data_IF_454329833565
#
_entry.id   IF_454329833565
#
_cell.length_a   1.000
_cell.length_b   1.000
_cell.length_c   1.000
_cell.angle_alpha   90.00
_cell.angle_beta   90.00
_cell.angle_gamma   90.00
#
_symmetry.space_group_name_H-M   'P 1'
#
loop_
_entity.id
_entity.type
_entity.pdbx_description
1 polymer ?
#
# COMPACT_ATOMS: atom_id res chain seq x y z
N UNK A 1 -21.90 -39.90 22.25
CA UNK A 1 -21.80 -38.43 22.01
C UNK A 1 -23.75 -38.20 20.95
N UNK A 2 -23.96 -37.27 21.41
CA UNK A 2 -25.16 -36.63 20.39
C UNK A 2 -24.79 -35.86 18.91
N UNK A 3 -25.15 -36.76 17.93
CA UNK A 3 -24.91 -36.49 16.79
C UNK A 3 -24.71 -34.08 16.30
N UNK A 4 -25.63 -33.75 16.73
CA UNK A 4 -25.50 -32.58 17.34
C UNK A 4 -23.95 -31.45 17.86
N UNK A 5 -23.84 -32.69 18.35
CA UNK A 5 -22.24 -32.05 19.59
C UNK A 5 -21.44 -32.35 18.56
N UNK A 6 -21.85 -33.41 17.97
CA UNK A 6 -20.34 -34.26 16.94
C UNK A 6 -20.33 -32.90 15.75
N UNK A 7 -21.23 -32.43 14.81
CA UNK A 7 -21.09 -31.52 14.29
C UNK A 7 -20.68 -30.48 14.41
N UNK A 8 -20.84 -29.67 15.35
CA UNK A 8 -20.62 -28.34 16.20
C UNK A 8 -18.82 -28.43 16.19
N UNK A 9 -18.33 -30.01 16.66
CA UNK A 9 -16.81 -30.01 17.45
C UNK A 9 -16.01 -30.85 16.13
N UNK A 10 -16.32 -30.68 14.82
CA UNK A 10 -16.20 -31.60 13.75
C UNK A 10 -14.79 -31.12 13.58
N UNK A 11 -14.89 -29.69 13.10
CA UNK A 11 -13.26 -28.60 13.04
C UNK A 11 -12.70 -28.72 13.84
N UNK A 12 -13.03 -28.59 14.97
CA UNK A 12 -11.80 -28.75 16.55
C UNK A 12 -11.47 -29.85 16.52
N UNK A 13 -11.97 -31.08 15.95
CA UNK A 13 -11.23 -32.18 15.91
C UNK A 13 -10.31 -32.80 14.92
N UNK A 14 -11.04 -31.72 14.02
CA UNK A 14 -9.82 -32.65 12.90
C UNK A 14 -8.54 -31.40 12.91
N UNK A 15 -9.11 -30.29 13.58
CA UNK A 15 -7.96 -28.90 14.03
C UNK A 15 -6.68 -29.63 15.09
N UNK A 16 -6.63 -30.91 15.81
CA UNK A 16 -6.55 -31.28 17.02
C UNK A 16 -6.54 -30.37 18.26
N UNK A 17 -7.81 -29.30 18.20
CA UNK A 17 -8.30 -28.35 19.20
C UNK A 17 -9.03 -28.94 20.38
N UNK A 18 -9.33 -30.44 20.28
CA UNK A 18 -9.86 -30.46 21.52
C UNK A 18 -9.56 -31.22 22.35
N UNK A 19 -9.83 -31.01 23.41
CA UNK A 19 -9.71 -31.88 24.89
C UNK A 19 -9.86 -33.66 25.03
N UNK A 20 -8.78 -34.52 25.26
CA UNK A 20 -8.62 -35.39 25.53
C UNK A 20 -10.06 -36.13 25.34
N UNK A 21 -10.84 -35.97 26.49
CA UNK A 21 -12.08 -36.65 26.88
C UNK A 21 -12.94 -36.44 25.60
N UNK A 22 -13.23 -35.35 25.38
CA UNK A 22 -13.62 -34.97 24.25
C UNK A 22 -13.43 -35.65 23.06
N UNK A 23 -12.46 -35.95 22.52
CA UNK A 23 -11.38 -36.37 21.57
C UNK A 23 -11.94 -38.23 21.51
N UNK A 24 -11.99 -38.45 22.63
CA UNK A 24 -12.30 -40.02 22.61
C UNK A 24 -13.40 -40.00 22.59
N UNK A 25 -14.30 -39.34 23.26
CA UNK A 25 -15.95 -39.27 22.73
C UNK A 25 -16.52 -39.40 21.19
N UNK A 26 -15.20 -38.02 20.73
CA UNK A 26 -15.82 -38.53 19.24
C UNK A 26 -15.39 -39.64 18.13
N UNK A 27 -14.01 -40.00 18.52
CA UNK A 27 -13.92 -41.23 18.10
C UNK A 27 -14.82 -42.65 18.85
N UNK A 28 -15.21 -42.25 19.24
CA UNK A 28 -16.00 -43.31 19.62
C UNK A 28 -17.45 -43.21 18.91
N UNK A 29 -17.62 -42.03 18.92
CA UNK A 29 -18.70 -41.73 18.09
C UNK A 29 -18.49 -41.67 16.25
N UNK A 30 -17.69 -41.03 15.95
CA UNK A 30 -17.09 -41.80 14.65
C UNK A 30 -17.81 -43.47 14.37
N UNK A 31 -17.01 -44.08 15.32
CA UNK A 31 -17.11 -45.90 15.05
C UNK A 31 -18.63 -46.31 15.21
N UNK A 32 -19.36 -45.62 15.83
CA UNK A 32 -20.49 -46.11 16.18
C UNK A 32 -21.57 -45.44 15.37
N UNK A 33 -21.62 -44.12 14.65
CA UNK A 33 -22.08 -43.58 14.37
C UNK A 33 -22.52 -43.88 12.20
N UNK A 34 -22.71 -44.20 11.55
CA UNK A 34 -22.87 -44.10 9.71
C UNK A 34 -22.99 -42.55 9.86
N UNK A 35 -23.70 -41.90 9.87
CA UNK A 35 -24.14 -40.69 9.24
C UNK A 35 -22.56 -39.55 10.05
N UNK A 36 -22.40 -39.71 11.25
CA UNK A 36 -21.49 -38.79 11.23
C UNK A 36 -19.86 -39.13 10.77
N UNK A 37 -19.92 -40.49 10.95
CA UNK A 37 -18.74 -40.98 10.12
C UNK A 37 -18.33 -39.95 8.62
N UNK A 38 -19.65 -40.49 7.79
CA UNK A 38 -19.35 -39.59 6.10
C UNK A 38 -19.28 -38.46 6.41
N UNK A 39 -20.01 -37.52 7.28
CA UNK A 39 -19.41 -36.47 7.42
C UNK A 39 -18.05 -36.22 7.72
N UNK A 40 -17.37 -37.14 8.82
CA UNK A 40 -16.43 -36.77 8.85
C UNK A 40 -15.34 -36.80 7.93
N UNK A 41 -15.37 -38.05 7.09
CA UNK A 41 -14.95 -38.49 5.90
C UNK A 41 -15.07 -37.13 4.69
N UNK A 42 -16.22 -36.57 4.75
CA UNK A 42 -16.05 -35.75 4.01
C UNK A 42 -15.53 -34.57 4.23
N UNK A 43 -15.35 -34.51 5.39
CA UNK A 43 -14.44 -33.28 5.67
C UNK A 43 -13.10 -33.36 5.75
N UNK A 44 -12.57 -34.56 6.24
CA UNK A 44 -11.09 -35.26 5.99
C UNK A 44 -10.63 -34.81 4.07
N UNK A 45 -12.11 -35.05 3.65
CA UNK A 45 -11.36 -35.41 2.27
C UNK A 45 -11.05 -34.16 1.55
N UNK A 46 -12.06 -32.59 2.15
CA UNK A 46 -12.16 -31.39 1.56
C UNK A 46 -10.13 -31.05 2.09
N UNK A 47 -9.81 -31.23 3.61
CA UNK A 47 -9.02 -30.91 4.16
C UNK A 47 -7.13 -31.38 3.23
N UNK A 48 -7.78 -32.79 2.74
CA UNK A 48 -6.52 -33.62 2.16
C UNK A 48 -6.47 -32.95 0.50
N UNK A 49 -7.65 -32.58 0.75
CA UNK A 49 -7.30 -32.00 -1.02
C UNK A 49 -7.25 -30.41 -1.08
N UNK A 50 -7.31 -30.06 -0.20
CA UNK A 50 -6.76 -28.25 0.27
C UNK A 50 -5.15 -28.61 0.58
N UNK A 51 -4.93 -29.87 1.61
CA UNK A 51 -3.39 -29.80 1.25
C UNK A 51 -2.30 -30.08 0.38
N UNK A 52 -3.44 -31.19 -0.68
CA UNK A 52 -2.59 -31.51 -1.68
C UNK A 52 -2.61 -30.22 -2.94
N UNK A 53 -3.56 -29.51 -2.39
CA UNK A 53 -3.44 -28.27 -3.63
C UNK A 53 -2.32 -27.24 -3.39
N UNK A 54 -1.93 -27.26 -1.77
CA UNK A 54 -1.32 -26.32 -1.44
C UNK A 54 0.07 -26.57 -1.53
N UNK A 55 0.59 -28.06 -1.98
CA UNK A 55 2.06 -28.28 -2.13
C UNK A 55 3.21 -28.02 -1.32
N UNK A 56 2.12 -28.16 -0.26
CA UNK A 56 3.62 -27.92 1.06
C UNK A 56 3.67 -29.65 1.38
N UNK A 57 5.09 -29.39 0.97
CA UNK A 57 5.98 -30.52 1.06
C UNK A 57 6.19 -30.48 3.20
N UNK A 58 5.82 -32.04 3.24
CA UNK A 58 5.44 -32.54 5.11
C UNK A 58 6.68 -31.95 5.45
N UNK A 59 6.87 -30.73 5.85
CA UNK A 59 7.83 -30.40 7.37
C UNK A 59 6.58 -30.13 8.18
N UNK A 60 6.24 -31.50 9.01
CA UNK A 60 5.23 -31.30 9.55
C UNK A 60 4.87 -30.35 10.24
N UNK A 61 3.64 -29.85 10.38
CA UNK A 61 2.96 -28.90 11.46
C UNK A 61 2.98 -29.31 12.92
N UNK A 62 4.43 -29.41 12.92
CA UNK A 62 4.15 -29.90 15.06
C UNK A 62 4.03 -28.73 15.52
N UNK A 63 2.42 -28.79 15.89
CA UNK A 63 1.66 -28.31 16.96
C UNK A 63 2.72 -26.64 17.26
N UNK A 64 2.66 -26.07 16.49
CA UNK A 64 3.03 -24.31 16.95
C UNK A 64 2.59 -24.11 18.11
N UNK A 65 1.19 -24.49 18.58
CA UNK A 65 0.99 -24.21 20.19
C UNK A 65 1.44 -24.86 20.74
N UNK A 66 2.30 -26.11 20.81
CA UNK A 66 3.29 -26.73 21.87
C UNK A 66 4.23 -25.58 22.12
N UNK A 67 4.99 -25.21 20.66
CA UNK A 67 6.30 -24.84 21.06
C UNK A 67 6.04 -23.02 21.69
N UNK A 68 5.14 -22.68 20.82
CA UNK A 68 4.30 -21.21 21.43
C UNK A 68 4.57 -21.40 23.15
N UNK A 69 3.31 -22.69 23.58
CA UNK A 69 3.55 -22.60 25.01
C UNK A 69 4.78 -22.94 25.50
N UNK A 70 6.03 -23.90 25.35
CA UNK A 70 7.12 -23.86 25.43
C UNK A 70 8.13 -22.57 25.42
N UNK A 71 7.73 -21.52 24.08
CA UNK A 71 8.47 -20.49 24.43
C UNK A 71 7.99 -19.26 25.18
N UNK A 72 7.09 -19.30 25.54
CA UNK A 72 6.04 -18.49 26.36
C UNK A 72 6.88 -18.50 27.86
N UNK A 73 7.45 -17.53 27.91
CA UNK A 73 8.69 -17.64 29.21
C UNK A 73 7.43 -17.19 30.66
N UNK A 74 7.56 -18.33 31.35
CA UNK A 74 6.37 -18.72 32.29
C UNK A 74 6.74 -17.71 33.31
N UNK A 75 8.36 -17.22 33.87
CA UNK A 75 8.82 -16.19 34.58
C UNK A 75 7.78 -15.00 34.18
N UNK A 76 7.72 -14.16 32.87
CA UNK A 76 6.89 -13.20 32.60
C UNK A 76 5.52 -12.99 33.09
N UNK A 77 4.96 -14.45 33.08
CA UNK A 77 3.16 -14.04 33.81
C UNK A 77 3.37 -14.98 35.45
N UNK A 78 4.60 -14.72 35.93
CA UNK A 78 5.04 -15.69 37.43
C UNK A 78 3.95 -14.50 38.40
N UNK A 79 3.06 -15.03 39.26
CA UNK A 79 2.55 -14.12 39.78
C UNK A 79 3.83 -13.66 41.40
N UNK A 80 5.10 -14.12 41.37
CA UNK A 80 5.56 -13.74 42.56
C UNK A 80 6.23 -12.99 42.36
N UNK A 81 6.37 -11.72 43.12
CA UNK A 81 6.89 -10.65 42.96
C UNK A 81 8.03 -10.79 43.48
N UNK A 82 9.23 -11.68 43.79
CA UNK A 82 10.53 -11.35 43.52
C UNK A 82 10.85 -12.01 41.62
N UNK A 83 10.11 -12.47 41.49
CA UNK A 83 10.03 -12.74 39.61
C UNK A 83 9.96 -11.32 39.11
N UNK A 84 8.98 -10.95 39.28
CA UNK A 84 9.20 -9.57 38.48
C UNK A 84 9.55 -8.97 38.41
N UNK A 85 10.47 -8.40 39.58
CA UNK A 85 11.54 -7.22 39.99
C UNK A 85 12.65 -8.04 39.41
N UNK A 86 13.22 -9.22 39.03
CA UNK A 86 14.41 -9.80 38.55
C UNK A 86 14.30 -9.58 37.06
N UNK A 87 12.59 -10.09 36.50
CA UNK A 87 12.66 -9.19 35.04
C UNK A 87 12.79 -7.80 34.64
N UNK A 88 11.74 -7.32 35.71
CA UNK A 88 11.96 -5.80 35.58
C UNK A 88 13.37 -5.05 35.58
N UNK A 89 13.93 -5.39 36.26
CA UNK A 89 15.32 -5.16 36.11
C UNK A 89 16.43 -5.61 35.01
N UNK A 90 16.47 -7.04 34.51
CA UNK A 90 16.79 -7.40 33.56
C UNK A 90 16.26 -6.74 31.82
N UNK A 91 15.14 -6.33 31.85
CA UNK A 91 14.61 -5.93 31.02
C UNK A 91 15.03 -4.81 30.41
N UNK A 92 15.03 -4.09 31.51
CA UNK A 92 15.42 -2.79 31.61
C UNK A 92 16.56 -1.95 31.43
N UNK A 93 17.65 -3.03 31.88
CA UNK A 93 18.99 -3.37 32.14
C UNK A 93 19.97 -2.02 31.69
N UNK A 94 19.61 -1.78 30.59
CA UNK A 94 20.24 -0.48 29.19
C UNK A 94 19.96 0.84 30.17
N UNK A 95 19.00 0.96 30.43
CA UNK A 95 18.21 2.10 31.52
C UNK A 95 18.71 2.60 32.68
N UNK A 96 18.76 1.33 33.23
CA UNK A 96 19.56 1.16 34.62
C UNK A 96 21.15 1.83 34.69
N UNK A 97 21.54 1.03 33.67
CA UNK A 97 23.29 1.26 33.07
C UNK A 97 23.40 2.51 33.10
N UNK A 98 22.50 3.28 31.81
CA UNK A 98 22.75 4.75 31.57
C UNK A 98 22.90 5.54 32.51
N UNK A 99 21.40 4.99 33.81
CA UNK A 99 21.01 5.91 35.08
C UNK A 99 22.37 6.60 36.07
N UNK A 100 22.98 4.72 36.16
CA UNK A 100 24.02 4.43 36.67
C UNK A 100 25.31 5.52 36.17
N UNK A 101 25.57 5.18 34.96
CA UNK A 101 26.76 6.06 34.27
C UNK A 101 26.74 7.87 34.81
N UNK A 102 25.51 8.47 34.65
CA UNK A 102 25.03 9.88 34.68
C UNK A 102 24.93 9.73 36.09
N UNK A 103 24.42 9.43 37.44
CA UNK A 103 25.02 9.36 38.58
C UNK A 103 26.52 9.22 38.88
N UNK A 104 27.09 8.89 38.53
CA UNK A 104 28.88 8.06 38.85
C UNK A 104 29.23 9.49 38.07
N UNK A 105 29.18 10.01 36.95
CA UNK A 105 29.70 11.21 36.24
C UNK A 105 29.09 12.23 37.07
N UNK A 106 28.02 12.49 37.60
CA UNK A 106 27.57 13.44 38.53
C UNK A 106 28.21 13.72 39.57
N UNK A 107 28.17 12.52 40.21
CA UNK A 107 29.22 12.77 41.67
C UNK A 107 30.55 12.63 41.59
N UNK A 108 31.31 12.04 40.33
CA UNK A 108 32.73 12.68 39.89
C UNK A 108 32.90 14.37 39.70
N UNK A 109 31.75 14.83 38.74
CA UNK A 109 31.96 16.50 38.76
C UNK A 109 31.36 17.43 39.54
N UNK A 110 30.81 16.85 41.14
CA UNK A 110 30.22 17.90 41.67
C UNK A 110 31.53 18.41 42.52
N UNK A 111 32.43 17.97 42.82
CA UNK A 111 33.96 18.59 43.38
C UNK A 111 34.35 19.91 42.53
N UNK A 112 33.76 19.91 41.02
CA UNK A 112 34.37 20.99 40.22
C UNK A 112 33.72 22.10 39.86
N UNK A 113 32.00 21.72 39.89
CA UNK A 113 30.87 23.10 40.19
C UNK A 113 30.86 23.34 40.87
N UNK A 114 31.55 22.90 42.29
CA UNK A 114 31.12 23.65 43.33
C UNK A 114 32.39 24.85 43.76
N UNK A 115 33.27 24.67 42.62
CA UNK A 115 34.36 25.66 43.22
C UNK A 115 34.53 27.08 42.51
N UNK A 116 33.22 27.36 41.48
CA UNK A 116 32.89 28.93 40.84
C UNK A 116 31.85 29.18 41.62
N UNK A 117 30.93 28.79 42.28
CA UNK A 117 30.14 29.58 43.04
C UNK A 117 30.16 30.24 44.34
N UNK A 118 31.13 30.39 44.97
CA UNK A 118 31.73 30.33 46.35
C UNK A 118 32.50 31.63 46.09
N UNK A 119 32.67 31.80 45.02
CA UNK A 119 33.57 33.60 45.35
C UNK A 119 33.37 34.45 44.05
N UNK A 120 32.31 34.76 44.30
CA UNK A 120 31.65 36.05 43.99
C UNK A 120 30.30 36.40 44.57
N UNK A 121 31.28 37.32 45.76
CA UNK A 121 30.67 38.69 46.40
C UNK A 121 31.11 39.84 45.34
N UNK A 122 30.81 40.72 44.71
CA UNK A 122 30.23 42.06 44.98
C UNK A 122 29.38 43.05 43.61
N UNK A 123 28.68 43.58 44.56
CA UNK A 123 27.89 44.59 44.12
C UNK A 123 26.67 44.26 42.57
N UNK A 124 25.76 44.09 43.33
CA UNK A 124 24.08 44.81 42.76
C UNK A 124 24.46 46.24 42.72
N UNK A 125 24.15 46.82 42.00
CA UNK A 125 23.65 48.14 41.23
C UNK A 125 21.85 47.78 40.76
N UNK A 126 21.18 48.15 41.05
CA UNK A 126 19.75 48.51 40.00
C UNK A 126 19.87 49.77 39.06
N UNK A 127 19.67 49.58 37.80
CA UNK A 127 19.22 51.25 37.40
C UNK A 127 18.05 50.64 35.96
N UNK A 128 17.11 51.20 36.56
CA UNK A 128 15.71 50.72 35.58
C UNK A 128 15.74 52.23 34.12
N UNK A 129 15.88 52.22 33.27
CA UNK A 129 15.87 53.37 32.12
C UNK A 129 15.37 52.41 30.89
N UNK A 130 14.32 52.65 30.53
CA UNK A 130 13.19 52.61 28.86
C UNK A 130 13.14 54.22 29.31
N UNK A 131 12.42 55.04 28.11
CA UNK A 131 12.53 54.63 26.66
C UNK A 131 12.87 55.78 25.62
N UNK A 132 13.60 55.34 24.14
CA UNK A 132 13.28 56.03 22.60
C UNK A 132 14.34 57.27 22.51
N UNK A 133 14.63 57.26 21.60
CA UNK A 133 15.63 58.23 20.76
C UNK A 133 17.20 58.16 20.67
N UNK A 134 17.79 57.90 19.63
CA UNK A 134 17.66 58.60 18.32
C UNK A 134 19.16 57.98 17.76
N UNK A 135 18.61 57.76 16.31
CA UNK A 135 19.60 57.62 15.26
C UNK A 135 21.17 57.53 14.94
N UNK A 136 21.52 56.86 14.17
CA UNK A 136 22.98 57.15 13.48
C UNK A 136 24.08 56.60 13.97
N UNK A 137 25.19 55.63 13.10
CA UNK A 137 26.05 55.53 12.42
C UNK A 137 26.22 54.14 11.94
N UNK A 138 26.21 54.10 10.01
CA UNK A 138 27.31 53.80 9.34
C UNK A 138 27.28 52.06 9.16
N UNK A 139 27.10 51.42 7.96
CA UNK A 139 28.20 50.62 6.92
C UNK A 139 27.37 51.11 5.86
N UNK A 140 27.57 51.09 5.25
CA UNK A 140 27.73 51.02 3.46
C UNK A 140 28.87 50.97 2.34
N UNK A 141 28.96 50.28 1.36
CA UNK A 141 30.32 49.94 0.46
C UNK A 141 30.76 48.57 0.73
N UNK A 142 30.93 48.05 -0.04
CA UNK A 142 30.81 48.02 -1.56
C UNK A 142 30.69 46.89 -2.84
N UNK A 143 30.59 47.23 -3.34
CA UNK A 143 30.24 46.68 -5.27
C UNK A 143 31.13 47.75 -6.02
N UNK A 144 32.15 47.07 -6.74
CA UNK A 144 32.64 47.55 -7.86
C UNK A 144 32.38 46.52 -9.60
N UNK A 145 32.23 47.02 -10.38
CA UNK A 145 32.20 46.46 -11.72
C UNK A 145 33.26 46.70 -12.30
N UNK A 146 33.76 45.82 -13.22
CA UNK A 146 34.47 46.00 -14.59
C UNK A 146 34.02 45.02 -15.43
N UNK A 147 34.18 44.87 -16.63
CA UNK A 147 33.86 45.72 -18.07
C UNK A 147 33.70 44.93 -19.27
N UNK A 148 32.92 45.30 -20.31
CA UNK A 148 33.03 44.62 -21.32
C UNK A 148 34.29 45.03 -22.49
N UNK A 149 34.45 43.81 -23.03
CA UNK A 149 35.06 43.59 -24.28
C UNK A 149 34.89 42.56 -25.52
N UNK A 150 33.69 43.09 -26.19
CA UNK A 150 33.72 42.07 -27.72
C UNK A 150 34.96 41.92 -28.55
N UNK A 151 34.62 40.71 -29.37
CA UNK A 151 35.31 40.70 -30.96
C UNK A 151 34.02 39.27 -31.33
N UNK A 152 33.59 39.67 -32.63
CA UNK A 152 33.26 39.04 -33.44
C UNK A 152 34.23 37.71 -34.63
N UNK A 153 33.50 36.75 -34.99
CA UNK A 153 34.08 36.30 -36.48
C UNK A 153 33.64 34.77 -36.41
N UNK A 154 32.76 34.34 -36.90
CA UNK A 154 32.69 33.49 -37.80
C UNK A 154 32.61 32.10 -38.00
N UNK A 155 32.53 31.15 -38.48
CA UNK A 155 32.78 29.91 -39.22
C UNK A 155 32.85 28.30 -38.17
N UNK A 156 31.55 27.63 -38.77
CA UNK A 156 31.75 26.29 -39.62
C UNK A 156 31.97 24.88 -38.63
N UNK A 157 30.98 24.43 -38.95
CA UNK A 157 30.70 22.53 -38.82
C UNK A 157 30.85 21.76 -38.08
N UNK A 158 29.53 20.95 -37.67
CA UNK A 158 29.50 19.47 -37.41
C UNK A 158 30.76 19.01 -36.72
N UNK A 159 30.17 18.66 -35.39
CA UNK A 159 30.34 17.43 -34.58
C UNK A 159 29.18 16.95 -34.44
N UNK A 160 28.82 15.79 -34.13
CA UNK A 160 28.14 14.89 -33.83
C UNK A 160 28.89 14.46 -32.78
N UNK A 161 28.45 14.66 -31.54
CA UNK A 161 28.91 14.28 -30.32
C UNK A 161 28.08 13.45 -29.45
N UNK A 162 27.86 12.19 -29.65
CA UNK A 162 26.99 11.46 -28.51
C UNK A 162 27.52 11.83 -27.41
N UNK A 163 26.88 12.37 -26.59
CA UNK A 163 26.91 12.48 -24.88
C UNK A 163 26.50 10.74 -24.17
N UNK A 164 27.51 10.54 -24.50
CA UNK A 164 27.54 9.12 -23.15
C UNK A 164 26.63 9.81 -22.23
N UNK A 165 25.44 9.63 -22.03
CA UNK A 165 24.77 9.70 -20.40
C UNK A 165 25.11 8.44 -19.71
N UNK A 166 26.19 8.65 -19.15
CA UNK A 166 27.21 8.20 -17.83
C UNK A 166 25.57 8.08 -17.17
N UNK A 167 24.55 7.01 -17.02
CA UNK A 167 23.73 6.67 -16.00
C UNK A 167 24.39 6.09 -15.05
N UNK A 168 24.76 7.30 -13.98
CA UNK A 168 25.28 6.79 -12.83
C UNK A 168 23.92 6.27 -12.24
N UNK A 169 23.89 5.02 -11.78
CA UNK A 169 22.81 3.91 -11.73
C UNK A 169 23.36 4.31 -9.94
N UNK A 170 21.98 4.61 -9.02
CA UNK A 170 22.20 4.35 -7.83
C UNK A 170 22.37 3.22 -7.01
N UNK A 171 23.20 3.41 -6.80
CA UNK A 171 23.42 1.95 -5.32
C UNK A 171 22.96 1.88 -4.29
N UNK A 172 21.55 1.52 -3.54
CA UNK A 172 21.38 1.46 -2.48
C UNK A 172 21.59 0.09 -1.62
N UNK A 173 22.69 0.76 -0.19
CA UNK A 173 22.80 -0.72 0.19
C UNK A 173 21.99 -1.74 0.11
N UNK A 174 22.20 -2.79 0.53
CA UNK A 174 21.21 -3.95 0.77
C UNK A 174 20.45 -4.36 1.77
N UNK A 175 20.74 -3.51 3.12
CA UNK A 175 19.71 -3.49 4.64
C UNK A 175 19.06 -2.11 4.42
N UNK A 176 19.73 -1.16 3.36
CA UNK A 176 18.49 -0.02 3.07
C UNK A 176 17.39 -0.27 2.40
N UNK A 177 17.82 -1.72 1.07
CA UNK A 177 17.30 -2.03 0.34
C UNK A 177 15.98 -2.31 1.12
N UNK A 178 16.24 -3.71 1.92
CA UNK A 178 15.70 -4.43 2.79
C UNK A 178 14.34 -3.47 3.36
N UNK A 179 14.79 -2.43 4.07
CA UNK A 179 13.85 -1.62 5.06
C UNK A 179 13.01 -0.96 3.68
N UNK A 180 13.72 -0.28 2.97
CA UNK A 180 12.94 0.56 2.06
C UNK A 180 11.79 -0.28 1.48
N UNK A 181 11.50 -1.74 1.21
CA UNK A 181 11.06 -2.47 -0.05
C UNK A 181 10.04 -3.32 1.10
N UNK A 182 10.64 -3.01 2.36
CA UNK A 182 9.42 -4.29 3.28
C UNK A 182 8.64 -3.38 3.56
N UNK A 183 8.94 -1.94 3.67
CA UNK A 183 8.07 -0.54 4.06
C UNK A 183 6.76 -0.46 2.85
N UNK A 184 7.63 -0.28 1.68
CA UNK A 184 6.50 -0.28 0.73
C UNK A 184 5.57 -1.42 0.30
N UNK A 185 6.29 -2.48 0.81
CA UNK A 185 5.28 -4.16 0.37
C UNK A 185 4.42 -3.37 1.72
N UNK A 186 4.50 -3.52 2.72
CA UNK A 186 3.90 -2.55 4.10
C UNK A 186 2.93 -2.02 3.34
N UNK A 187 3.14 -0.99 2.73
CA UNK A 187 2.61 0.54 2.52
C UNK A 187 1.81 0.95 1.07
N UNK A 188 1.77 -0.21 -0.05
CA UNK A 188 0.79 -0.27 -1.31
C UNK A 188 1.13 -1.48 -1.97
N UNK A 189 0.97 -2.68 -1.60
CA UNK A 189 0.15 -4.00 -1.71
C UNK A 189 0.29 -5.17 -0.72
N UNK A 190 -0.99 -5.24 -0.98
CA UNK A 190 -1.11 -7.05 -0.78
C UNK A 190 -1.23 -7.44 -2.13
N UNK A 191 -0.65 -8.64 -2.06
CA UNK A 191 0.06 -9.58 -3.43
C UNK A 191 -1.16 -10.59 -3.69
N UNK A 192 -2.43 -10.38 -2.69
CA UNK A 192 -3.33 -11.48 -3.20
C UNK A 192 -4.34 -10.43 -3.55
N UNK A 193 -4.35 -9.57 -4.22
CA UNK A 193 -5.55 -8.73 -4.38
C UNK A 193 -5.93 -8.84 -5.55
N UNK A 194 -7.39 -9.29 -6.67
CA UNK A 194 -7.85 -9.23 -7.92
C UNK A 194 -8.47 -8.24 -7.82
N UNK A 195 -7.81 -7.55 -9.00
CA UNK A 195 -8.91 -6.17 -9.59
C UNK A 195 -10.28 -6.78 -9.59
N UNK A 196 -11.65 -6.58 -9.09
CA UNK A 196 -12.86 -6.66 -9.62
C UNK A 196 -12.99 -6.75 -10.71
N UNK A 197 -13.89 -7.24 -11.71
CA UNK A 197 -14.13 -7.73 -12.77
C UNK A 197 -15.72 -7.37 -13.22
N UNK A 198 -16.21 -5.89 -13.76
CA UNK A 198 -17.67 -5.45 -14.19
C UNK A 198 -18.08 -5.95 -15.40
N UNK A 199 -19.53 -6.08 -15.39
CA UNK A 199 -20.53 -6.42 -15.90
C UNK A 199 -21.55 -5.00 -16.32
N UNK A 200 -21.52 -4.75 -17.77
CA UNK A 200 -22.52 -3.98 -18.33
C UNK A 200 -23.22 -4.82 -18.77
N UNK A 201 -25.27 -4.01 -18.08
CA UNK A 201 -25.54 -4.72 -18.36
C UNK A 201 -27.06 -3.32 -18.53
N UNK A 202 -27.40 -3.42 -20.29
CA UNK A 202 -28.59 -2.43 -20.46
C UNK A 202 -29.61 -2.51 -20.02
N UNK A 203 -30.55 -1.26 -19.54
CA UNK A 203 -31.76 -1.30 -18.22
C UNK A 203 -32.69 -0.42 -19.04
N UNK A 204 -34.03 -0.74 -18.34
CA UNK A 204 -35.03 1.33 -19.17
C UNK A 204 -34.34 2.01 -18.45
N UNK A 205 -34.22 3.50 -19.40
CA UNK A 205 -34.00 4.71 -18.96
C UNK A 205 -34.97 5.40 -17.65
N UNK A 206 -36.39 4.75 -17.55
CA UNK A 206 -37.35 5.23 -16.32
C UNK A 206 -36.85 4.20 -15.55
N UNK A 207 -35.79 3.42 -15.21
CA UNK A 207 -35.74 2.46 -13.82
C UNK A 207 -35.31 3.32 -12.42
N UNK A 208 -36.35 2.73 -11.54
CA UNK A 208 -36.04 3.32 -10.58
C UNK A 208 -35.29 2.69 -9.69
N UNK A 209 -33.72 2.66 -8.89
CA UNK A 209 -33.69 2.01 -8.04
C UNK A 209 -34.01 1.68 -7.21
N UNK A 210 -33.65 0.80 -6.49
CA UNK A 210 -34.57 0.68 -5.15
C UNK A 210 -33.73 0.73 -3.99
N UNK A 211 -33.96 1.37 -2.61
CA UNK A 211 -32.83 1.40 -1.88
C UNK A 211 -31.78 1.62 -1.87
N UNK A 212 -31.91 3.01 -2.63
CA UNK A 212 -30.45 3.50 -3.83
C UNK A 212 -30.19 4.60 -3.08
N UNK A 213 -28.75 4.90 -2.98
CA UNK A 213 -27.58 6.00 -2.92
C UNK A 213 -28.61 7.44 -3.70
N UNK A 214 -28.65 8.10 -3.06
CA UNK A 214 -28.24 9.23 -4.03
C UNK A 214 -27.98 9.41 -5.06
N UNK A 215 -28.82 10.34 -6.42
CA UNK A 215 -28.18 10.45 -7.59
C UNK A 215 -26.65 11.51 -7.16
N UNK A 216 -25.40 10.89 -8.25
CA UNK A 216 -24.73 11.95 -8.13
C UNK A 216 -24.30 12.05 -9.79
N UNK A 217 -24.41 13.82 -9.88
CA UNK A 217 -23.80 13.77 -11.52
C UNK A 217 -22.64 14.06 -11.40
N UNK A 218 -22.50 13.98 -13.07
CA UNK A 218 -20.80 13.98 -13.64
C UNK A 218 -20.15 15.65 -13.38
N UNK A 219 -19.22 16.26 -13.75
CA UNK A 219 -19.35 17.14 -14.20
C UNK A 219 -19.75 18.12 -15.37
N UNK A 220 -20.02 17.33 -15.98
CA UNK A 220 -20.96 17.92 -17.68
C UNK A 220 -22.41 18.03 -17.37
N UNK A 221 -22.38 17.33 -16.38
CA UNK A 221 -24.46 17.09 -15.87
C UNK A 221 -25.14 15.78 -17.17
N UNK A 222 -24.34 15.59 -17.96
CA UNK A 222 -25.18 14.26 -18.91
C UNK A 222 -24.78 12.70 -18.37
N UNK A 223 -24.58 12.82 -17.59
CA UNK A 223 -24.59 11.81 -16.76
C UNK A 223 -24.73 11.25 -15.52
N UNK A 224 -25.24 10.17 -14.64
CA UNK A 224 -25.55 10.56 -13.18
C UNK A 224 -25.59 8.91 -12.58
N UNK A 225 -24.76 8.57 -11.43
CA UNK A 225 -24.65 7.35 -11.09
C UNK A 225 -25.23 7.26 -9.49
N UNK A 226 -25.87 6.14 -9.06
CA UNK A 226 -26.57 5.90 -7.90
C UNK A 226 -25.95 3.99 -7.35
N UNK A 227 -25.42 3.75 -6.03
CA UNK A 227 -26.09 2.64 -5.98
C UNK A 227 -26.68 2.18 -5.68
N UNK A 228 -27.83 1.01 -6.36
CA UNK A 228 -28.90 0.03 -5.77
C UNK A 228 -28.45 -0.80 -5.14
N UNK A 229 -29.62 -0.92 -4.07
CA UNK A 229 -29.32 -1.85 -3.08
C UNK A 229 -28.99 -1.57 -1.70
N UNK A 230 -28.07 -1.19 -1.27
CA UNK A 230 -27.75 -0.30 -0.13
C UNK A 230 -28.45 0.02 1.07
N UNK A 231 -29.58 0.36 0.84
CA UNK A 231 -30.99 0.62 2.17
C UNK A 231 -30.02 1.53 2.83
N UNK A 232 -31.26 2.68 4.04
CA UNK A 232 -30.74 3.60 4.68
C UNK A 232 -29.52 3.18 5.57
N UNK A 233 -29.61 1.82 5.92
CA UNK A 233 -28.08 1.44 6.92
C UNK A 233 -27.55 -0.05 6.37
N UNK A 234 -26.39 -0.05 5.72
CA UNK A 234 -25.22 -1.24 5.55
C UNK A 234 -26.59 -2.33 4.80
N UNK A 235 -26.89 -2.69 3.82
CA UNK A 235 -26.71 -3.73 3.40
C UNK A 235 -27.53 -5.19 4.23
N UNK A 236 -28.93 -4.95 3.87
CA UNK A 236 -29.65 -6.63 4.66
C UNK A 236 -29.45 -7.27 4.04
N UNK A 237 -28.93 -7.21 1.77
CA UNK A 237 -28.44 -7.92 0.99
C UNK A 237 -27.55 -7.79 0.00
N UNK A 238 -26.43 -8.68 0.50
CA UNK A 238 -24.73 -8.12 0.07
C UNK A 238 -24.82 -7.97 -1.19
N UNK A 239 -25.99 -7.40 -2.51
CA UNK A 239 -25.51 -7.66 -3.76
C UNK A 239 -26.20 -6.19 -4.17
N UNK A 240 -25.07 -5.21 -3.87
CA UNK A 240 -25.12 -3.69 -4.67
C UNK A 240 -24.47 -3.78 -5.88
N UNK A 241 -25.80 -2.81 -6.69
CA UNK A 241 -24.73 -2.46 -8.26
C UNK A 241 -25.07 -1.24 -8.61
N UNK A 242 -24.13 -0.59 -9.58
CA UNK A 242 -23.87 0.84 -9.64
C UNK A 242 -24.88 0.97 -10.55
N UNK A 243 -26.00 1.49 -10.27
CA UNK A 243 -26.89 2.17 -11.88
C UNK A 243 -26.28 3.38 -12.49
N UNK A 244 -26.52 3.54 -13.82
CA UNK A 244 -25.59 4.55 -14.43
C UNK A 244 -27.21 5.17 -15.53
N UNK A 245 -27.30 6.37 -15.88
CA UNK A 245 -27.78 7.22 -16.56
C UNK A 245 -27.01 7.95 -17.40
N UNK A 246 -26.97 7.75 -18.69
CA UNK A 246 -26.60 8.93 -19.55
C UNK A 246 -27.84 9.43 -20.15
N UNK A 247 -28.20 10.84 -19.48
CA UNK A 247 -29.49 12.05 -19.85
C UNK A 247 -29.51 12.58 -21.33
N UNK A 248 -27.95 12.58 -21.37
CA UNK A 248 -27.72 12.96 -23.32
C UNK A 248 -28.39 12.19 -23.84
N UNK A 249 -28.41 10.49 -23.93
CA UNK A 249 -28.61 10.06 -25.12
C UNK A 249 -29.88 9.19 -24.57
N UNK A 250 -30.83 9.50 -23.14
CA UNK A 250 -31.74 8.92 -22.53
C UNK A 250 -31.62 7.01 -22.53
N UNK A 251 -30.60 6.69 -22.23
CA UNK A 251 -29.83 5.45 -21.85
C UNK A 251 -29.31 5.01 -20.32
N UNK A 252 -29.38 3.84 -20.04
CA UNK A 252 -29.34 3.56 -18.75
C UNK A 252 -28.97 2.36 -18.75
N UNK A 253 -27.78 1.81 -17.57
CA UNK A 253 -27.36 0.55 -17.83
C UNK A 253 -26.71 0.24 -16.13
N UNK A 254 -26.74 -0.91 -15.97
CA UNK A 254 -26.58 -1.15 -14.76
C UNK A 254 -24.94 -1.94 -14.91
N UNK A 255 -24.25 -1.65 -13.66
CA UNK A 255 -23.12 -2.09 -13.42
C UNK A 255 -22.72 -2.92 -12.25
N UNK A 256 -22.61 -4.23 -12.69
CA UNK A 256 -22.02 -5.38 -11.41
C UNK A 256 -20.64 -6.10 -11.29
N UNK A 257 -20.21 -6.67 -10.26
CA UNK A 257 -19.35 -7.19 -10.31
C UNK A 257 -19.34 -9.13 -10.60
N UNK A 258 -18.47 -9.32 -11.40
CA UNK A 258 -18.59 -10.31 -12.30
C UNK A 258 -17.88 -11.76 -10.78
N UNK A 259 -18.18 -12.99 -11.49
CA UNK A 259 -17.47 -14.14 -11.06
C UNK A 259 -17.61 -14.36 -9.90
N UNK A 260 -16.54 -14.91 -9.25
CA UNK A 260 -16.58 -15.23 -7.53
C UNK A 260 -16.30 -14.09 -6.38
N UNK A 261 -16.56 -12.92 -7.38
CA UNK A 261 -16.07 -11.72 -6.12
C UNK A 261 -17.27 -11.29 -6.25
N UNK A 262 -18.73 -11.45 -6.55
CA UNK A 262 -20.04 -11.17 -6.78
C UNK A 262 -20.51 -11.30 -5.70
N UNK A 263 -20.29 -12.52 -4.66
CA UNK A 263 -20.53 -13.47 -3.29
C UNK A 263 -19.61 -12.37 -2.12
N UNK A 264 -18.72 -11.65 -2.23
CA UNK A 264 -17.81 -11.00 -1.24
C UNK A 264 -18.14 -9.55 -1.37
N UNK A 265 -18.25 -9.40 -2.99
CA UNK A 265 -17.21 -8.11 -2.90
C UNK A 265 -18.83 -7.09 -2.91
N UNK A 266 -18.65 -5.76 -2.81
CA UNK A 266 -20.40 -4.88 -3.29
C UNK A 266 -19.58 -3.78 -3.72
N UNK A 267 -20.11 -2.80 -4.04
CA UNK A 267 -19.97 -1.22 -4.25
C UNK A 267 -20.71 -1.02 -3.14
N UNK A 268 -19.29 0.00 -2.47
CA UNK A 268 -19.68 0.71 -1.38
C UNK A 268 -19.90 2.72 -1.21
N UNK A 269 -19.24 2.62 -1.70
CA UNK A 269 -19.55 4.47 -2.50
C UNK A 269 -18.82 4.98 -3.89
N UNK A 270 -19.51 6.06 -4.12
CA UNK A 270 -19.06 6.31 -5.79
C UNK A 270 -18.53 7.73 -5.24
N UNK A 271 -17.73 8.24 -6.48
CA UNK A 271 -17.33 9.67 -6.52
C UNK A 271 -17.04 9.65 -8.11
N UNK A 272 -17.19 10.98 -8.82
CA UNK A 272 -16.70 11.63 -10.14
C UNK A 272 -15.29 11.28 -10.21
N UNK A 273 -14.26 10.66 -10.97
CA UNK A 273 -13.08 10.72 -11.29
C UNK A 273 -13.32 11.97 -12.19
N UNK A 274 -13.83 11.59 -13.36
CA UNK A 274 -14.14 13.04 -14.89
C UNK A 274 -14.93 12.29 -15.16
N UNK A 275 -15.52 12.93 -16.59
CA UNK A 275 -17.14 12.76 -16.91
C UNK A 275 -16.90 11.49 -17.70
N UNK A 276 -16.20 10.46 -17.48
CA UNK A 276 -16.34 9.25 -18.23
C UNK A 276 -15.35 8.32 -17.29
N UNK A 277 -15.06 8.40 -16.47
CA UNK A 277 -14.35 7.80 -15.18
C UNK A 277 -14.60 7.77 -13.58
N UNK A 278 -15.55 6.55 -13.11
CA UNK A 278 -15.85 7.07 -11.40
C UNK A 278 -14.77 5.85 -10.45
N UNK A 279 -14.51 6.55 -9.92
CA UNK A 279 -14.10 6.26 -8.15
C UNK A 279 -15.11 5.51 -7.25
N UNK A 280 -14.42 3.96 -7.11
CA UNK A 280 -15.50 3.04 -6.65
C UNK A 280 -14.83 2.52 -5.60
N UNK A 281 -15.35 2.53 -4.03
CA UNK A 281 -14.95 1.55 -3.02
C UNK A 281 -15.67 0.44 -2.94
N UNK A 282 -14.74 -0.68 -3.19
CA UNK A 282 -15.73 -1.76 -3.16
C UNK A 282 -15.41 -2.39 -2.02
N UNK A 283 -16.12 -2.76 -1.27
CA UNK A 283 -16.34 -3.24 0.11
C UNK A 283 -15.61 -4.93 -0.07
N UNK A 284 -14.43 -5.42 1.33
CA UNK A 284 -14.84 -6.51 1.21
C UNK A 284 -15.63 -7.06 2.35
N UNK A 285 -16.37 -8.90 2.33
CA UNK A 285 -16.97 -9.28 2.85
C UNK A 285 -16.61 -9.84 4.65
N UNK A 286 -16.18 -8.94 5.36
CA UNK A 286 -15.88 -9.63 6.62
C UNK A 286 -16.09 -8.81 7.81
N UNK A 287 -17.27 -10.01 8.36
CA UNK A 287 -18.39 -9.55 9.46
C UNK A 287 -17.92 -9.13 10.23
N UNK A 288 -18.41 -7.79 10.65
CA UNK A 288 -18.66 -7.04 12.07
C UNK A 288 -18.36 -5.68 12.38
N UNK A 289 -16.97 -5.25 11.73
CA UNK A 289 -16.80 -4.35 12.84
C UNK A 289 -16.88 -2.61 11.92
N UNK A 290 -16.81 -2.52 10.56
CA UNK A 290 -16.60 -1.28 9.62
C UNK A 290 -16.78 -1.22 8.00
N UNK A 291 -17.53 -0.60 7.32
CA UNK A 291 -17.66 -0.40 6.14
C UNK A 291 -16.58 0.39 5.41
N UNK A 292 -15.69 -0.28 4.84
CA UNK A 292 -14.68 0.00 3.69
C UNK A 292 -14.01 -0.93 2.67
N UNK A 293 -13.20 -0.55 1.91
CA UNK A 293 -12.33 -1.36 1.16
C UNK A 293 -11.41 -0.75 0.52
N UNK A 294 -10.62 -0.66 -0.66
CA UNK A 294 -9.84 -0.85 -1.64
C UNK A 294 -10.71 -0.18 -2.94
N UNK A 295 -9.73 1.41 -3.37
CA UNK A 295 -10.50 2.11 -4.37
C UNK A 295 -9.76 2.19 -5.48
N UNK A 296 -11.01 1.66 -6.34
CA UNK A 296 -10.82 1.39 -7.99
C UNK A 296 -11.60 3.13 -8.66
N UNK A 297 -10.53 2.34 -9.92
CA UNK A 297 -11.65 3.57 -11.52
C UNK A 297 -11.85 2.69 -12.39
N UNK A 298 -12.99 2.63 -12.51
CA UNK A 298 -13.92 2.30 -13.48
C UNK A 298 -13.90 3.35 -14.56
N UNK A 299 -14.03 2.54 -15.88
CA UNK A 299 -14.36 3.54 -17.10
C UNK A 299 -15.21 3.34 -17.70
N UNK A 300 -16.26 4.31 -17.71
CA UNK A 300 -17.94 3.84 -18.17
C UNK A 300 -17.96 3.18 -19.32
N UNK A 301 -17.30 3.79 -20.44
CA UNK A 301 -17.36 3.73 -22.26
C UNK A 301 -17.04 1.79 -22.37
N UNK A 302 -15.66 1.41 -21.54
CA UNK A 302 -14.64 0.31 -21.69
C UNK A 302 -15.53 -0.90 -20.85
N UNK A 303 -16.03 -0.23 -19.40
CA UNK A 303 -16.24 -1.49 -18.14
C UNK A 303 -15.00 -1.99 -17.35
N UNK A 304 -12.95 -1.12 -18.18
CA UNK A 304 -12.26 -1.43 -17.16
C UNK A 304 -12.35 -0.92 -15.97
N UNK A 305 -11.79 -1.32 -15.34
CA UNK A 305 -11.32 -0.79 -14.06
C UNK A 305 -10.03 -1.29 -13.53
N UNK A 306 -9.28 -0.40 -12.62
CA UNK A 306 -7.54 -0.09 -12.23
C UNK A 306 -7.73 0.27 -10.60
N UNK A 307 -7.00 -0.34 -9.81
CA UNK A 307 -6.80 0.58 -8.68
C UNK A 307 -6.04 1.51 -8.39
N UNK A 308 -6.62 2.13 -7.75
CA UNK A 308 -6.33 3.67 -7.70
C UNK A 308 -5.30 3.79 -5.73
N UNK A 309 -5.97 2.92 -4.99
CA UNK A 309 -5.09 2.90 -3.71
C UNK A 309 -5.77 1.46 -3.05
N UNK A 310 -5.26 0.90 -2.53
CA UNK A 310 -4.99 -0.14 -1.69
C UNK A 310 -4.76 0.12 -0.27
N UNK A 311 -4.98 0.44 0.69
CA UNK A 311 -5.20 0.55 2.11
C UNK A 311 -4.54 -0.66 2.58
N UNK A 312 -2.88 -0.58 3.01
CA UNK A 312 -2.13 -1.27 3.71
C UNK A 312 -2.58 -2.50 4.23
N UNK A 313 -2.19 -3.33 4.59
CA UNK A 313 -2.35 -4.72 5.18
C UNK A 313 -4.13 -4.69 5.77
N UNK A 314 -4.26 -5.89 6.67
CA UNK A 314 -6.00 -6.26 7.30
C UNK A 314 -6.58 -4.87 7.85
N UNK A 315 -5.70 -4.01 8.34
CA UNK A 315 -5.74 -3.04 9.51
C UNK A 315 -6.08 -1.91 9.08
N UNK A 316 -6.41 -1.31 7.49
CA UNK A 316 -6.77 -0.09 7.20
C UNK A 316 -7.72 -0.49 5.81
N UNK A 317 -8.83 0.53 6.25
CA UNK A 317 -9.68 0.23 4.70
C UNK A 317 -10.29 1.73 4.75
N UNK A 318 -10.38 2.41 3.16
CA UNK A 318 -10.64 3.61 2.74
C UNK A 318 -12.61 3.47 3.08
N UNK A 319 -13.57 4.37 3.42
CA UNK A 319 -14.47 4.29 3.81
C UNK A 319 -15.26 5.48 2.79
N UNK A 320 -14.77 6.73 2.17
CA UNK A 320 -14.93 7.42 1.20
C UNK A 320 -13.69 8.34 0.84
N UNK A 321 -14.00 8.71 -0.56
CA UNK A 321 -12.73 9.66 -1.24
C UNK A 321 -13.59 10.70 -1.62
N UNK A 322 -12.92 12.05 -1.60
CA UNK A 322 -13.33 13.24 -2.19
C UNK A 322 -12.20 13.14 -3.30
N UNK A 323 -13.04 14.01 -4.58
CA UNK A 323 -11.78 13.92 -5.61
C UNK A 323 -11.60 15.72 -5.63
N UNK A 324 -10.37 16.20 -5.81
CA UNK A 324 -10.32 17.23 -5.73
C UNK A 324 -9.15 18.45 -6.45
N UNK A 325 -9.33 17.51 -8.01
CA UNK A 325 -8.77 17.56 -9.18
C UNK A 325 -7.68 16.60 -9.46
N UNK A 326 -6.67 17.13 -8.73
CA UNK A 326 -4.91 16.87 -8.68
C UNK A 326 -4.62 15.89 -7.66
N UNK A 327 -5.89 15.49 -6.58
CA UNK A 327 -5.20 15.21 -5.63
C UNK A 327 -7.04 14.04 -5.03
N UNK A 328 -6.69 12.86 -4.47
CA UNK A 328 -8.07 12.26 -3.75
C UNK A 328 -7.39 12.26 -2.16
N UNK A 329 -8.81 12.96 -1.05
CA UNK A 329 -8.79 12.98 0.06
C UNK A 329 -9.47 12.09 0.37
N UNK A 330 -9.17 10.58 0.97
CA UNK A 330 -9.18 9.36 1.34
C UNK A 330 -9.64 9.70 2.87
N UNK A 331 -10.68 9.25 3.35
CA UNK A 331 -11.05 9.10 4.68
C UNK A 331 -11.10 7.35 5.02
N UNK A 332 -9.53 7.35 5.61
CA UNK A 332 -9.83 5.70 6.05
C UNK A 332 -10.13 5.58 7.75
N UNK A 333 -10.10 4.41 8.03
CA UNK A 333 -10.33 3.80 9.31
C UNK A 333 -8.77 2.95 9.04
N UNK A 334 -8.01 3.20 10.41
CA UNK A 334 -6.71 2.53 10.84
C UNK A 334 -7.44 1.43 12.17
N UNK A 335 -7.18 -0.16 12.24
CA UNK A 335 -7.57 -0.71 13.53
C UNK A 335 -6.24 -0.82 14.34
N UNK A 336 -6.48 -0.74 15.34
CA UNK A 336 -5.63 -0.46 16.53
C UNK A 336 -5.42 -1.96 16.76
N UNK A 337 -6.47 -2.66 16.66
CA UNK A 337 -5.89 -4.70 17.00
C UNK A 337 -5.74 -5.06 16.02
N UNK A 338 -5.25 -6.41 15.88
CA UNK A 338 -5.83 -7.56 15.03
C UNK A 338 -7.24 -7.86 14.94
N UNK A 339 -7.82 -8.22 16.13
CA UNK A 339 -9.17 -8.46 15.92
C UNK A 339 -9.97 -7.53 15.65
N UNK A 340 -9.68 -6.50 15.03
CA UNK A 340 -10.10 -5.14 14.83
C UNK A 340 -11.68 -5.19 15.14
N UNK A 341 -11.10 -4.62 16.49
CA UNK A 341 -12.45 -4.15 17.41
C UNK A 341 -11.90 -2.95 17.65
N UNK A 342 -11.00 -1.70 18.27
CA UNK A 342 -10.70 -0.50 18.20
C UNK A 342 -10.46 -0.27 16.78
N UNK A 343 -10.76 0.93 16.29
CA UNK A 343 -10.46 1.75 15.06
C UNK A 343 -10.19 3.00 15.16
N UNK A 344 -9.33 3.91 14.47
CA UNK A 344 -9.71 5.08 14.52
C UNK A 344 -9.63 6.11 13.08
N UNK A 345 -10.16 7.11 12.96
CA UNK A 345 -10.21 7.58 11.54
C UNK A 345 -9.25 8.06 11.23
N UNK A 346 -8.70 8.23 10.11
CA UNK A 346 -7.74 9.03 9.20
C UNK A 346 -8.19 9.83 8.29
N UNK A 347 -7.53 10.69 7.43
CA UNK A 347 -7.65 11.49 6.37
C UNK A 347 -6.31 11.71 6.08
N UNK A 348 -6.29 11.05 4.67
CA UNK A 348 -5.32 10.88 3.75
C UNK A 348 -5.67 11.85 2.56
N UNK A 349 -3.84 12.11 1.96
CA UNK A 349 -4.33 12.96 0.46
C UNK A 349 -3.00 12.23 -0.24
N UNK A 350 -3.52 11.82 -1.55
CA UNK A 350 -2.94 11.25 -2.07
C UNK A 350 -3.08 12.14 -3.65
N UNK A 351 -1.96 12.03 -4.49
CA UNK A 351 -2.01 12.94 -5.53
C UNK A 351 -2.78 11.91 -6.47
N UNK A 352 -3.59 12.70 -7.24
CA UNK A 352 -4.07 11.75 -8.15
C UNK A 352 -4.19 12.56 -10.13
N UNK A 353 -3.00 12.84 -10.48
CA UNK A 353 -2.55 13.56 -11.47
C UNK A 353 -2.45 12.60 -12.54
N UNK A 354 -2.73 12.98 -13.31
CA UNK A 354 -3.00 12.61 -15.08
C UNK A 354 -1.54 13.10 -15.69
N UNK A 355 -0.34 11.98 -16.01
CA UNK A 355 1.06 12.99 -16.41
C UNK A 355 1.41 12.46 -17.44
N UNK A 356 0.70 11.62 -18.08
CA UNK A 356 0.63 11.00 -19.83
C UNK A 356 1.90 11.92 -20.19
N UNK A 357 1.33 12.76 -20.65
CA UNK A 357 2.33 14.03 -21.39
C UNK A 357 2.83 14.63 -20.65
N UNK A 358 3.51 14.40 -19.66
CA UNK A 358 4.42 15.15 -18.45
C UNK A 358 5.63 14.63 -19.30
N UNK A 359 6.68 16.13 -19.38
CA UNK A 359 7.96 15.68 -19.14
C UNK A 359 9.05 15.50 -18.37
N UNK A 360 8.46 15.26 -17.15
CA UNK A 360 9.07 15.33 -15.88
C UNK A 360 10.37 14.00 -16.37
N UNK A 361 11.21 14.28 -15.18
CA UNK A 361 12.60 12.94 -15.54
C UNK A 361 11.93 11.75 -14.88
N UNK A 362 11.02 11.68 -13.54
CA UNK A 362 10.63 10.25 -13.72
C UNK A 362 9.62 9.52 -14.58
N UNK A 363 8.43 10.78 -15.07
CA UNK A 363 7.41 10.14 -16.61
C UNK A 363 8.56 10.05 -17.49
N UNK A 364 9.61 10.14 -18.22
CA UNK A 364 10.38 9.78 -18.81
C UNK A 364 10.88 8.69 -19.07
N UNK A 365 11.31 8.32 -17.48
CA UNK A 365 11.59 7.19 -17.37
C UNK A 365 11.03 6.02 -17.99
N UNK A 366 10.01 6.22 -17.63
CA UNK A 366 8.76 5.06 -17.30
C UNK A 366 8.98 4.85 -19.21
N UNK A 367 8.54 5.79 -19.88
CA UNK A 367 8.80 6.06 -21.71
C UNK A 367 10.04 5.60 -22.38
N UNK A 368 11.29 5.68 -21.08
CA UNK A 368 12.33 4.95 -21.99
C UNK A 368 12.23 3.53 -21.28
N UNK A 369 11.59 2.78 -20.35
CA UNK A 369 11.30 1.72 -20.29
C UNK A 369 10.91 0.90 -21.31
N UNK A 370 9.68 1.11 -21.43
CA UNK A 370 8.67 0.89 -22.57
C UNK A 370 9.55 0.84 -24.09
N UNK A 371 10.29 1.91 -24.51
CA UNK A 371 10.93 2.41 -25.42
C UNK A 371 12.40 1.08 -25.77
N UNK A 372 12.88 0.78 -24.63
CA UNK A 372 13.79 0.09 -24.82
C UNK A 372 13.33 -1.51 -24.76
N UNK A 373 11.75 -1.83 -24.39
CA UNK A 373 11.45 -2.93 -24.56
C UNK A 373 11.09 -3.30 -26.10
N UNK A 374 10.60 -2.36 -26.65
CA UNK A 374 10.36 -2.48 -27.66
C UNK A 374 11.22 -1.76 -28.95
N UNK A 375 12.27 -1.82 -28.74
CA UNK A 375 13.38 -1.65 -29.76
C UNK A 375 14.38 -3.42 -29.53
N UNK A 376 13.40 -4.12 -28.61
CA UNK A 376 14.62 -5.09 -28.19
C UNK A 376 15.59 -4.87 -27.50
N UNK A 377 15.69 -3.74 -26.77
CA UNK A 377 17.46 -3.54 -26.11
C UNK A 377 16.81 -3.56 -24.63
N UNK A 378 16.68 -4.84 -24.31
CA UNK A 378 16.43 -5.73 -23.32
C UNK A 378 17.36 -5.64 -22.13
N UNK A 379 18.36 -5.19 -22.15
CA UNK A 379 19.47 -5.07 -21.10
C UNK A 379 19.76 -3.57 -20.96
N UNK A 380 19.30 -2.42 -21.72
CA UNK A 380 18.96 -0.79 -21.46
C UNK A 380 17.73 -1.13 -20.34
N UNK A 381 16.87 -1.98 -20.53
CA UNK A 381 15.25 -1.82 -19.91
C UNK A 381 15.83 -2.39 -18.44
N UNK A 382 16.66 -3.10 -18.40
CA UNK A 382 17.32 -3.95 -16.79
C UNK A 382 18.55 -2.85 -16.30
N UNK A 383 18.42 -2.19 -16.75
CA UNK A 383 19.31 -1.15 -16.51
C UNK A 383 18.65 0.28 -15.84
N UNK A 384 17.69 0.25 -16.07
CA UNK A 384 16.72 1.48 -15.53
C UNK A 384 15.84 1.04 -14.18
N UNK A 385 16.34 0.01 -14.11
CA UNK A 385 15.88 -0.59 -12.52
C UNK A 385 16.49 -0.29 -11.41
N UNK A 386 16.92 -0.21 -10.34
CA UNK A 386 17.68 -0.10 -9.02
C UNK A 386 18.53 -1.25 -9.21
N UNK A 387 19.48 -1.24 -8.77
CA UNK A 387 21.02 -2.62 -9.17
C UNK A 387 19.76 -3.68 -8.16
N UNK A 388 19.92 -3.78 -6.66
CA UNK A 388 19.28 -4.66 -6.28
C UNK A 388 17.72 -5.63 -6.63
N UNK A 389 17.49 -4.37 -7.45
CA UNK A 389 15.75 -5.15 -7.58
C UNK A 389 15.56 -5.71 -9.48
N UNK A 390 17.25 -5.60 -9.73
CA UNK A 390 17.65 -6.48 -11.61
C UNK A 390 16.66 -7.58 -11.36
N UNK A 391 16.48 -8.34 -10.40
CA UNK A 391 15.84 -9.80 -10.92
C UNK A 391 14.54 -10.06 -9.83
N UNK A 392 14.21 -9.36 -8.86
CA UNK A 392 12.98 -8.90 -8.10
C UNK A 392 11.77 -8.75 -9.54
N UNK A 393 11.83 -8.33 -10.12
CA UNK A 393 11.10 -7.81 -10.63
C UNK A 393 10.46 -9.11 -11.77
N UNK A 394 10.81 -10.10 -11.66
CA UNK A 394 10.21 -11.20 -12.71
C UNK A 394 9.06 -12.38 -11.66
N UNK A 395 9.16 -11.96 -10.46
CA UNK A 395 7.76 -12.07 -10.00
C UNK A 395 6.56 -11.62 -10.04
N UNK A 396 6.83 -10.35 -10.59
CA UNK A 396 5.29 -9.50 -10.69
C UNK A 396 4.95 -9.09 -12.37
N UNK A 397 6.00 -8.83 -12.92
CA UNK A 397 5.48 -8.93 -14.74
C UNK A 397 6.45 -10.19 -15.49
N UNK A 398 6.92 -11.11 -15.31
CA UNK A 398 7.30 -11.96 -15.94
C UNK A 398 9.01 -11.73 -16.35
N UNK A 399 9.41 -12.89 -17.07
CA UNK A 399 10.87 -11.98 -17.55
C UNK A 399 10.67 -11.00 -18.76
N UNK A 400 11.53 -9.99 -18.79
CA UNK A 400 11.20 -8.90 -19.32
C UNK A 400 11.66 -9.55 -20.95
N UNK A 401 12.26 -10.60 -21.12
CA UNK A 401 12.59 -10.94 -22.22
C UNK A 401 11.63 -11.52 -22.90
N UNK A 402 10.57 -11.65 -22.03
CA UNK A 402 9.04 -12.70 -22.81
C UNK A 402 8.07 -11.33 -23.43
N UNK A 403 8.37 -10.26 -23.08
CA UNK A 403 8.02 -9.24 -23.90
C UNK A 403 8.11 -8.84 -24.91
N UNK A 404 7.57 -8.45 -25.92
CA UNK A 404 7.69 -8.40 -27.10
C UNK A 404 7.31 -6.88 -27.58
N UNK A 405 6.87 -6.38 -26.43
CA UNK A 405 5.75 -4.71 -27.03
C UNK A 405 4.99 -4.46 -25.72
N UNK A 406 5.91 -3.44 -24.95
CA UNK A 406 5.04 -2.67 -24.03
C UNK A 406 4.49 -1.17 -24.45
N UNK A 407 3.46 -0.66 -24.58
CA UNK A 407 3.06 0.35 -24.82
C UNK A 407 2.50 1.16 -23.73
N UNK A 408 2.64 2.34 -23.17
CA UNK A 408 2.02 2.69 -22.28
C UNK A 408 1.07 3.88 -22.73
N UNK A 409 0.17 3.37 -22.09
CA UNK A 409 -1.50 4.16 -23.04
C UNK A 409 -1.68 5.42 -21.57
N UNK A 410 -1.58 5.30 -20.42
CA UNK A 410 -2.03 6.27 -19.51
C UNK A 410 -0.67 5.75 -18.10
N UNK A 411 -0.66 7.21 -17.56
CA UNK A 411 0.10 7.58 -16.41
C UNK A 411 -0.28 8.56 -15.92
N UNK A 412 -0.25 7.85 -14.35
CA UNK A 412 -1.28 8.96 -13.15
C UNK A 412 -0.35 8.79 -11.75
N UNK A 413 -0.15 9.73 -11.71
CA UNK A 413 0.77 9.92 -10.11
C UNK A 413 -0.21 9.84 -9.25
N UNK A 414 0.29 9.15 -8.42
CA UNK A 414 -0.42 8.38 -7.03
C UNK A 414 0.31 8.19 -5.70
N UNK A 415 1.25 8.93 -5.76
CA UNK A 415 2.42 9.48 -4.61
C UNK A 415 1.66 9.97 -3.53
N UNK A 416 1.45 8.86 -2.78
CA UNK A 416 1.15 9.34 -1.19
C UNK A 416 2.42 10.22 -0.64
N UNK A 417 1.91 11.06 0.13
CA UNK A 417 2.79 12.23 0.73
C UNK A 417 4.08 11.73 1.93
N UNK A 418 3.08 10.49 2.05
CA UNK A 418 3.56 9.89 3.53
C UNK A 418 5.43 9.31 3.20
N UNK A 419 5.46 9.02 2.01
CA UNK A 419 6.41 7.91 1.29
C UNK A 419 7.75 8.99 1.77
N UNK A 420 7.66 10.13 1.43
CA UNK A 420 8.61 10.86 1.22
C UNK A 420 9.35 11.33 2.76
N UNK A 421 8.48 11.34 3.98
CA UNK A 421 8.73 12.05 5.00
C UNK A 421 10.09 11.19 5.49
N UNK A 422 11.11 12.04 6.62
CA UNK A 422 11.95 11.80 7.00
C UNK A 422 12.94 10.32 6.40
N UNK A 423 13.03 10.52 4.91
CA UNK A 423 13.66 9.86 4.15
C UNK A 423 14.79 10.42 3.31
N UNK A 424 16.20 9.64 3.09
CA UNK A 424 16.95 10.68 1.80
C UNK A 424 16.84 10.40 0.58
N UNK A 425 15.46 9.56 0.12
CA UNK A 425 15.13 9.56 -0.93
C UNK A 425 13.89 9.96 -0.70
N UNK A 426 13.76 10.44 -2.32
CA UNK A 426 12.34 11.03 -3.19
C UNK A 426 11.63 9.66 -3.51
N UNK A 427 10.54 9.59 -3.41
CA UNK A 427 9.93 8.50 -4.42
C UNK A 427 8.68 9.21 -5.01
N UNK A 428 8.60 8.33 -6.17
CA UNK A 428 7.50 8.63 -6.70
C UNK A 428 6.29 7.05 -7.12
N UNK A 429 5.32 7.28 -7.00
CA UNK A 429 4.47 5.90 -7.40
C UNK A 429 3.66 6.51 -8.56
N UNK A 430 3.41 5.72 -10.09
CA UNK A 430 2.62 5.72 -11.01
C UNK A 430 1.98 4.91 -10.84
N UNK A 431 0.86 5.11 -11.26
CA UNK A 431 -0.05 4.05 -11.59
C UNK A 431 -0.09 4.33 -13.23
N UNK A 432 0.36 2.69 -13.94
CA UNK A 432 0.13 2.79 -15.20
C UNK A 432 -0.48 1.60 -15.81
N UNK A 433 -1.35 2.44 -17.04
CA UNK A 433 -1.66 1.56 -17.93
C UNK A 433 -1.01 1.48 -19.12
N UNK A 434 -0.57 0.01 -19.55
CA UNK A 434 -0.24 -0.56 -20.33
C UNK A 434 -0.28 -1.97 -21.17
N UNK A 435 -0.23 -1.63 -22.70
CA UNK A 435 -0.99 -2.39 -23.43
C UNK A 435 0.44 -3.68 -23.58
N UNK A 436 0.52 -4.70 -23.24
CA UNK A 436 1.69 -6.19 -23.23
C UNK A 436 1.13 -6.56 -24.51
N UNK A 437 2.64 -6.75 -25.29
CA UNK A 437 2.38 -8.00 -26.77
C UNK A 437 3.25 -8.86 -25.91
N UNK A 438 3.17 -10.05 -25.32
CA UNK A 438 3.75 -11.57 -24.57
C UNK A 438 4.86 -12.00 -25.62
N UNK A 439 5.27 -12.73 -25.89
CA UNK A 439 5.86 -14.08 -26.49
C UNK A 439 5.16 -15.27 -26.50
N UNK A 440 4.22 -15.73 -27.66
CA UNK A 440 3.41 -17.21 -28.05
C UNK A 440 4.47 -18.15 -27.26
N UNK A 441 5.83 -18.25 -27.83
CA UNK A 441 6.26 -19.18 -27.19
C UNK A 441 6.76 -19.48 -26.23
N UNK A 442 7.13 -18.06 -25.22
CA UNK A 442 7.96 -18.22 -23.57
C UNK A 442 7.02 -18.99 -22.91
N UNK A 443 7.08 -19.60 -22.13
CA UNK A 443 6.81 -20.67 -20.70
C UNK A 443 6.46 -19.43 -19.63
N UNK A 444 5.56 -18.78 -19.87
CA UNK A 444 4.98 -17.36 -19.28
C UNK A 444 3.57 -17.57 -19.26
N UNK A 445 2.90 -16.93 -17.45
CA UNK A 445 1.76 -16.86 -17.44
C UNK A 445 1.27 -15.72 -17.69
N UNK A 446 1.89 -14.94 -18.48
CA UNK A 446 1.74 -13.63 -19.15
C UNK A 446 0.67 -13.58 -19.73
N UNK A 447 0.02 -13.17 -20.24
CA UNK A 447 -0.90 -13.00 -22.03
C UNK A 447 -0.82 -11.87 -22.03
N UNK A 448 -1.02 -11.84 -23.45
CA UNK A 448 -1.02 -10.28 -24.36
C UNK A 448 -2.43 -9.63 -24.13
N UNK A 449 -2.51 -8.35 -23.51
CA UNK A 449 -3.45 -7.10 -22.94
C UNK A 449 -3.39 -6.42 -22.56
N UNK A 450 -3.85 -5.36 -21.95
CA UNK A 450 -4.12 -4.33 -20.95
C UNK A 450 -3.62 -4.49 -19.67
N UNK A 451 -2.54 -4.35 -18.90
CA UNK A 451 -2.59 -4.25 -18.00
C UNK A 451 -2.27 -2.72 -16.74
N UNK A 452 -2.61 -2.84 -15.95
CA UNK A 452 -2.22 -1.95 -14.49
C UNK A 452 -1.63 -2.09 -13.92
N UNK A 453 -0.16 -1.14 -13.81
CA UNK A 453 0.69 -1.55 -13.01
C UNK A 453 1.02 -0.52 -11.77
N UNK A 454 1.68 -0.14 -11.02
CA UNK A 454 2.15 0.29 -10.48
C UNK A 454 3.39 0.42 -10.44
N UNK A 455 4.54 1.69 -11.06
CA UNK A 455 5.91 1.61 -11.24
C UNK A 455 6.17 2.55 -9.81
N UNK A 456 6.92 2.51 -8.81
CA UNK A 456 7.56 2.70 -8.01
C UNK A 456 9.10 3.36 -8.35
N UNK A 457 9.23 4.34 -8.39
CA UNK A 457 10.57 4.91 -8.45
C UNK A 457 11.30 5.68 -6.91
N UNK A 458 12.59 5.74 -7.44
CA UNK A 458 12.92 6.08 -5.96
C UNK A 458 14.51 6.84 -6.67
N UNK A 459 14.57 8.07 -6.24
CA UNK A 459 16.29 8.75 -6.63
C UNK A 459 16.59 9.07 -5.01
N UNK A 460 18.17 9.97 -4.61
CA UNK A 460 18.62 10.25 -3.87
C UNK A 460 17.96 11.49 -4.16
N UNK A 461 17.82 12.52 -2.63
CA UNK A 461 17.26 13.68 -2.79
C UNK A 461 18.53 14.90 -3.64
N UNK A 462 19.74 14.17 -3.47
CA UNK A 462 21.08 14.69 -4.07
C UNK A 462 21.27 14.53 -5.51
N UNK A 463 20.43 13.51 -5.78
CA UNK A 463 20.30 12.98 -7.33
C UNK A 463 19.13 13.59 -8.36
N UNK A 464 19.63 13.81 -9.65
CA UNK A 464 18.31 14.10 -10.68
C UNK A 464 17.89 12.95 -11.15
N UNK A 465 18.42 11.62 -11.29
CA UNK A 465 18.14 10.48 -12.08
C UNK A 465 17.44 9.73 -11.06
N UNK A 466 15.81 9.48 -11.41
CA UNK A 466 15.17 8.18 -11.41
C UNK A 466 15.30 6.59 -11.26
N UNK A 467 15.64 6.18 -10.64
CA UNK A 467 16.07 4.73 -10.95
C UNK A 467 13.85 3.81 -11.09
N UNK A 468 13.57 2.75 -11.71
CA UNK A 468 12.74 2.08 -11.43
C UNK A 468 12.90 1.06 -10.02
N UNK A 469 12.28 1.08 -8.88
CA UNK A 469 12.91 0.48 -7.84
C UNK A 469 11.80 -0.58 -8.13
N UNK A 470 10.77 -0.81 -8.23
CA UNK A 470 9.57 -1.89 -8.36
C UNK A 470 8.49 -1.97 -9.39
N UNK A 471 8.11 -2.97 -9.64
CA UNK A 471 6.87 -2.84 -10.44
C UNK A 471 6.17 -3.67 -9.73
N UNK A 472 4.59 -3.35 -9.23
CA UNK A 472 4.45 -4.15 -7.88
C UNK A 472 3.34 -5.27 -8.59
N UNK A 473 2.19 -5.05 -9.71
CA UNK A 473 0.98 -5.34 -10.12
C UNK A 473 1.29 -6.54 -10.65
N UNK A 474 0.52 -7.78 -10.15
CA UNK A 474 1.02 -9.29 -11.25
C UNK A 474 0.02 -9.61 -12.58
N UNK A 475 0.20 -10.05 -13.11
CA UNK A 475 -0.42 -10.36 -14.55
C UNK A 475 -1.70 -10.80 -13.97
N UNK A 476 -2.77 -9.96 -14.41
CA UNK A 476 -4.23 -9.48 -14.73
C UNK A 476 -4.49 -10.71 -15.79
N UNK A 477 -5.49 -11.96 -15.09
CA UNK A 477 -5.61 -12.92 -16.62
C UNK A 477 -7.19 -12.22 -16.75
#
# INVERSE_FOLDING_TARGET
MKCDVFRKKIYDYIEDNLQNDMKISMEEHINKCPNCRDIYEKEMGIENTLKDSLDINTTMFTNLRGDIVASIDKSRYSKSIPKKIKFHFFRNSKRYITLAVFAFVFLMSAPYLNRNIFNKDESLKMAIVDPKEDLNKDLKLKSENLGNKGMDISNEENRSSKEDRNTVVLEINKDEYKAISKRLADETYDKSEIIPLFTKETISYDYKPQDSTPWISSFNMDTSICIEGKGSYYLKDKSGSIIVRDNAKNEAWKISLEGKEKDKNYPMYLEWADDKNIFVIVGIENHDISPGGNLYSINLDTMKASLVYNPTANKEKITSVENNKDSLELKTISFNDDLKQEYHEEKRTINYKEVTNSKENSVTLLYDFSRNINEGNKDAALNLFEKNFKQEYKNYIGDIKDINKLNINRIVDVTDASLGKNNKYDFKVYGVMSDYEINTSADTKLKSSTYYNYFVLIKQKTDKNWSILQILTPPQN
#
